data_IF_081758947074
#
_entry.id   IF_081758947074
#
_cell.length_a   1.000
_cell.length_b   1.000
_cell.length_c   1.000
_cell.angle_alpha   90.00
_cell.angle_beta   90.00
_cell.angle_gamma   90.00
#
_symmetry.space_group_name_H-M   'P 1'
#
loop_
_entity.id
_entity.type
_entity.pdbx_description
1 polymer ?
#
# COMPACT_ATOMS: atom_id res chain seq x y z
N UNK A 1 -7.61 -7.79 10.26
CA UNK A 1 -7.74 -9.19 10.87
C UNK A 1 -8.40 -10.09 9.78
N UNK A 2 -7.75 -10.65 8.91
CA UNK A 2 -8.42 -11.74 8.20
C UNK A 2 -8.49 -13.20 8.78
N UNK A 3 -9.50 -12.61 9.75
CA UNK A 3 -9.92 -14.36 10.88
C UNK A 3 -11.72 -14.43 10.84
N UNK A 4 -12.29 -15.31 11.39
CA UNK A 4 -13.20 -16.00 11.92
C UNK A 4 -13.31 -16.02 13.60
N UNK A 5 -14.31 -15.05 13.76
CA UNK A 5 -14.77 -15.10 15.40
C UNK A 5 -15.78 -15.78 15.72
N UNK A 6 -16.31 -16.83 16.13
CA UNK A 6 -17.01 -18.16 16.40
C UNK A 6 -17.61 -17.76 17.61
N UNK A 7 -18.68 -17.55 18.28
CA UNK A 7 -19.05 -17.87 19.39
C UNK A 7 -19.73 -19.20 19.16
N UNK A 8 -19.47 -20.58 20.50
CA UNK A 8 -19.74 -21.76 20.34
C UNK A 8 -20.64 -22.38 21.99
N UNK A 9 -21.29 -23.08 22.10
CA UNK A 9 -22.55 -23.43 22.78
C UNK A 9 -22.61 -25.18 22.61
N UNK A 10 -21.79 -25.47 24.18
CA UNK A 10 -22.35 -27.24 24.32
C UNK A 10 -24.06 -27.43 24.61
N UNK A 11 -24.74 -27.24 23.54
CA UNK A 11 -26.13 -28.32 23.67
C UNK A 11 -26.41 -29.35 24.28
N UNK A 12 -26.77 -29.70 24.73
CA UNK A 12 -27.54 -31.04 25.72
C UNK A 12 -28.25 -31.79 24.65
N UNK A 13 -28.94 -30.86 23.90
CA UNK A 13 -29.57 -32.30 22.64
C UNK A 13 -28.62 -32.17 21.67
N UNK A 14 -27.69 -31.29 20.67
CA UNK A 14 -27.33 -31.42 19.66
C UNK A 14 -25.35 -31.46 20.06
N UNK A 15 -25.15 -31.22 20.69
CA UNK A 15 -23.53 -31.60 21.64
C UNK A 15 -22.81 -29.93 21.22
N UNK A 16 -21.44 -29.78 21.09
CA UNK A 16 -20.80 -28.79 20.79
C UNK A 16 -21.35 -28.04 19.39
N UNK A 17 -21.77 -26.95 19.33
CA UNK A 17 -22.22 -25.90 18.02
C UNK A 17 -21.76 -24.76 17.62
N UNK A 18 -21.61 -24.31 16.76
CA UNK A 18 -21.07 -22.96 16.59
C UNK A 18 -23.06 -21.98 16.41
N UNK A 19 -22.88 -20.76 17.35
CA UNK A 19 -24.40 -20.37 17.08
C UNK A 19 -24.35 -18.82 16.74
N UNK A 20 -22.92 -18.23 16.68
CA UNK A 20 -22.76 -17.03 16.15
C UNK A 20 -21.66 -16.82 15.50
N UNK A 21 -21.35 -16.33 14.31
CA UNK A 21 -19.97 -16.61 13.43
C UNK A 21 -19.63 -14.85 12.88
N UNK A 22 -18.48 -14.54 13.04
CA UNK A 22 -18.59 -12.94 12.71
C UNK A 22 -17.04 -12.94 12.04
N UNK A 23 -16.78 -12.26 10.44
CA UNK A 23 -16.39 -12.41 9.51
C UNK A 23 -16.35 -11.31 8.78
N UNK A 24 -14.80 -10.68 8.11
CA UNK A 24 -14.63 -9.56 7.57
C UNK A 24 -14.67 -9.91 5.95
N UNK A 25 -15.70 -9.05 5.20
CA UNK A 25 -15.50 -9.16 3.69
C UNK A 25 -14.87 -7.81 3.33
N UNK A 26 -13.72 -8.28 2.27
CA UNK A 26 -12.79 -7.48 1.61
C UNK A 26 -13.17 -7.01 0.58
N UNK A 27 -13.63 -8.21 -0.68
CA UNK A 27 -13.73 -8.12 -1.80
C UNK A 27 -15.26 -8.90 -2.21
N UNK A 28 -15.53 -9.21 -1.59
CA UNK A 28 -16.77 -9.38 -1.31
C UNK A 28 -18.09 -9.30 -1.39
N UNK A 29 -18.71 -8.58 -2.38
CA UNK A 29 -20.11 -8.12 -2.14
C UNK A 29 -21.13 -9.11 -1.29
N UNK A 30 -22.26 -8.24 -0.37
CA UNK A 30 -23.04 -9.04 0.13
C UNK A 30 -24.10 -9.39 -0.65
N UNK A 31 -24.53 -8.87 -2.12
CA UNK A 31 -25.31 -9.71 -2.61
C UNK A 31 -24.82 -10.81 -3.24
N UNK A 32 -23.40 -10.92 -3.42
CA UNK A 32 -23.02 -12.64 -4.39
C UNK A 32 -22.95 -13.29 -2.38
N UNK A 33 -23.22 -13.28 -2.05
CA UNK A 33 -23.20 -14.39 -0.75
C UNK A 33 -24.94 -14.90 -0.79
N UNK A 34 -24.53 -16.53 -1.23
CA UNK A 34 -25.73 -17.51 -0.74
C UNK A 34 -26.47 -17.43 0.28
N UNK A 35 -26.74 -16.38 1.00
CA UNK A 35 -27.68 -16.10 2.11
C UNK A 35 -28.55 -17.19 2.21
N UNK A 36 -29.00 -18.00 1.04
CA UNK A 36 -30.56 -18.81 0.93
C UNK A 36 -29.86 -20.20 1.30
N UNK A 37 -28.95 -20.72 1.47
CA UNK A 37 -28.26 -22.25 1.83
C UNK A 37 -29.08 -22.74 3.36
N UNK A 38 -30.48 -22.96 3.20
CA UNK A 38 -31.15 -23.59 3.89
C UNK A 38 -32.58 -23.26 4.12
N UNK A 39 -33.09 -22.90 2.97
CA UNK A 39 -34.87 -22.58 3.04
C UNK A 39 -35.13 -24.11 2.93
N UNK A 40 -34.48 -25.41 2.70
CA UNK A 40 -34.98 -26.67 2.68
C UNK A 40 -35.18 -26.68 4.31
N UNK A 41 -34.30 -26.57 5.19
CA UNK A 41 -34.00 -27.11 6.78
C UNK A 41 -34.89 -25.87 7.75
N UNK A 42 -35.47 -24.74 7.64
CA UNK A 42 -35.84 -23.74 7.68
C UNK A 42 -37.05 -24.26 8.30
N UNK A 43 -38.06 -25.46 8.56
CA UNK A 43 -39.10 -25.94 8.67
C UNK A 43 -38.93 -27.01 9.78
N UNK A 44 -37.59 -27.34 10.38
CA UNK A 44 -37.78 -27.94 11.44
C UNK A 44 -37.68 -27.23 12.95
N UNK A 45 -38.15 -27.48 13.75
CA UNK A 45 -38.29 -26.54 15.09
C UNK A 45 -36.76 -26.61 15.24
N UNK A 46 -35.95 -25.58 15.45
CA UNK A 46 -34.54 -25.25 15.57
C UNK A 46 -34.80 -25.08 17.38
N UNK A 47 -33.84 -25.60 17.88
CA UNK A 47 -33.53 -25.41 19.12
C UNK A 47 -33.07 -24.02 19.73
N UNK A 48 -34.04 -23.53 20.88
CA UNK A 48 -33.92 -22.35 21.51
C UNK A 48 -32.24 -21.79 21.50
N UNK A 49 -31.48 -22.40 22.22
CA UNK A 49 -30.00 -22.65 22.67
C UNK A 49 -29.26 -22.44 21.47
N UNK A 50 -29.57 -23.28 20.26
CA UNK A 50 -28.84 -22.89 19.30
C UNK A 50 -29.28 -22.45 18.46
N UNK A 51 -30.30 -21.31 18.37
CA UNK A 51 -30.79 -20.88 17.27
C UNK A 51 -30.54 -18.94 18.05
N UNK A 52 -29.56 -18.23 17.34
CA UNK A 52 -29.03 -17.28 17.42
C UNK A 52 -30.20 -16.06 16.68
N UNK A 53 -29.77 -15.48 15.70
CA UNK A 53 -30.45 -14.47 14.65
C UNK A 53 -31.22 -15.29 13.60
N UNK A 54 -31.12 -16.58 13.78
CA UNK A 54 -31.83 -17.14 12.44
C UNK A 54 -30.73 -17.46 11.48
N UNK A 55 -31.72 -18.42 10.43
CA UNK A 55 -30.58 -18.52 9.08
C UNK A 55 -30.73 -17.83 7.96
N UNK A 56 -31.65 -16.73 7.79
CA UNK A 56 -32.16 -15.85 7.45
C UNK A 56 -31.49 -14.57 7.25
N UNK A 57 -31.46 -14.05 8.99
CA UNK A 57 -31.03 -12.95 8.86
C UNK A 57 -29.43 -12.83 9.69
N UNK A 58 -28.92 -11.68 9.21
CA UNK A 58 -27.46 -11.24 9.24
C UNK A 58 -27.49 -9.95 10.18
N UNK A 59 -26.54 -9.91 11.17
CA UNK A 59 -25.89 -8.13 11.00
C UNK A 59 -24.86 -7.24 10.40
N UNK A 60 -25.11 -6.81 9.80
CA UNK A 60 -23.33 -5.80 8.82
C UNK A 60 -22.95 -4.37 9.46
N UNK A 61 -21.97 -4.13 9.53
CA UNK A 61 -21.29 -3.08 9.97
C UNK A 61 -20.16 -2.89 8.91
N UNK A 62 -20.03 -1.30 8.56
CA UNK A 62 -19.05 -1.24 7.80
C UNK A 62 -18.05 -0.11 7.89
N UNK A 63 -16.80 -0.62 8.02
CA UNK A 63 -16.03 0.92 8.57
C UNK A 63 -15.40 1.91 7.61
N UNK A 64 -15.69 2.82 8.15
CA UNK A 64 -15.63 4.47 6.53
C UNK A 64 -13.86 4.18 6.73
N UNK A 65 -13.43 4.26 7.66
CA UNK A 65 -11.77 4.79 7.60
C UNK A 65 -11.40 3.52 6.76
N UNK A 66 -11.60 2.08 7.41
CA UNK A 66 -10.86 1.04 6.60
C UNK A 66 -11.72 0.59 5.31
N UNK A 67 -12.88 0.90 4.76
CA UNK A 67 -13.31 0.28 3.55
C UNK A 67 -13.90 -0.92 4.29
N UNK A 68 -13.59 -1.78 5.55
CA UNK A 68 -14.03 -2.78 5.83
C UNK A 68 -15.15 -3.64 6.08
N UNK A 69 -15.85 -4.64 5.34
CA UNK A 69 -17.84 -4.55 5.94
C UNK A 69 -17.16 -5.73 7.29
N UNK A 70 -18.27 -5.99 8.17
CA UNK A 70 -18.09 -7.08 9.01
C UNK A 70 -19.31 -7.35 8.81
N UNK A 71 -19.80 -9.07 8.60
CA UNK A 71 -20.74 -9.97 8.87
C UNK A 71 -20.50 -10.30 9.71
N UNK A 72 -21.78 -10.99 10.41
CA UNK A 72 -22.39 -11.71 11.29
C UNK A 72 -23.52 -12.73 11.50
N UNK A 73 -23.49 -13.77 11.33
CA UNK A 73 -24.64 -14.86 10.98
C UNK A 73 -24.81 -16.23 11.68
N UNK A 74 -25.75 -17.07 11.52
CA UNK A 74 -25.46 -18.10 12.67
C UNK A 74 -24.55 -19.24 11.99
N UNK A 75 -24.57 -19.10 10.94
CA UNK A 75 -23.27 -20.00 10.03
C UNK A 75 -22.59 -19.02 8.94
N UNK A 76 -21.32 -19.53 8.98
CA UNK A 76 -20.34 -19.27 7.79
C UNK A 76 -21.36 -18.98 6.74
N UNK A 77 -21.17 -17.97 5.85
CA UNK A 77 -21.66 -17.71 4.35
C UNK A 77 -20.68 -18.12 3.16
N UNK A 78 -18.91 -18.45 3.59
CA UNK A 78 -18.29 -19.34 2.61
C UNK A 78 -18.79 -20.98 2.99
N UNK A 79 -18.57 -21.81 2.86
CA UNK A 79 -18.88 -23.37 2.82
C UNK A 79 -17.48 -24.25 2.96
N UNK A 80 -16.18 -23.48 2.48
CA UNK A 80 -14.44 -23.78 2.66
C UNK A 80 -14.09 -23.30 4.18
N UNK A 81 -14.91 -22.54 4.94
CA UNK A 81 -14.83 -22.11 6.38
C UNK A 81 -15.69 -23.07 7.33
N UNK A 82 -16.96 -23.52 7.14
CA UNK A 82 -17.77 -23.80 7.36
C UNK A 82 -17.67 -25.50 8.04
N UNK A 83 -16.68 -26.36 7.56
CA UNK A 83 -15.98 -27.40 8.07
C UNK A 83 -15.19 -27.09 9.24
N UNK A 84 -14.66 -26.05 9.07
CA UNK A 84 -13.18 -25.44 9.75
C UNK A 84 -13.88 -25.34 11.22
N UNK A 85 -15.34 -24.17 11.16
CA UNK A 85 -16.26 -23.78 12.30
C UNK A 85 -16.28 -25.08 13.62
N UNK A 86 -17.09 -26.11 12.24
CA UNK A 86 -17.36 -27.15 13.23
C UNK A 86 -16.39 -27.75 14.12
N UNK A 87 -15.37 -27.98 12.97
CA UNK A 87 -14.46 -28.85 13.79
C UNK A 87 -14.17 -28.00 15.03
N UNK A 88 -13.68 -26.93 14.87
CA UNK A 88 -13.23 -25.96 15.73
C UNK A 88 -14.03 -26.25 17.33
N UNK A 89 -15.76 -25.64 16.86
CA UNK A 89 -16.37 -25.74 18.09
C UNK A 89 -16.49 -27.14 18.66
N UNK A 90 -16.34 -28.64 18.11
CA UNK A 90 -16.11 -29.76 18.60
C UNK A 90 -15.33 -29.81 19.39
N UNK A 91 -13.83 -29.28 19.23
CA UNK A 91 -12.28 -29.17 19.76
C UNK A 91 -12.62 -28.75 20.77
N UNK A 92 -13.15 -27.14 20.85
CA UNK A 92 -12.73 -26.23 21.85
C UNK A 92 -13.92 -26.39 22.99
N UNK A 93 -15.09 -27.70 22.55
CA UNK A 93 -15.73 -27.75 23.86
C UNK A 93 -15.70 -29.18 24.47
N UNK A 94 -15.21 -30.39 23.53
CA UNK A 94 -15.38 -31.85 24.01
C UNK A 94 -13.52 -32.21 24.20
N UNK A 95 -12.52 -31.51 23.09
CA UNK A 95 -11.61 -32.43 23.70
C UNK A 95 -10.48 -31.54 23.98
N UNK A 96 -10.38 -30.17 24.16
CA UNK A 96 -9.65 -29.44 24.32
C UNK A 96 -9.49 -28.96 26.27
N UNK A 97 -9.02 -29.95 27.00
CA UNK A 97 -8.91 -29.12 28.01
C UNK A 97 -8.43 -28.12 28.73
N UNK A 98 -9.06 -26.86 29.18
CA UNK A 98 -8.45 -26.14 30.25
C UNK A 98 -8.45 -26.38 31.69
N UNK A 99 -7.67 -26.06 32.16
CA UNK A 99 -6.75 -26.56 34.20
C UNK A 99 -7.42 -25.37 34.89
N UNK A 100 -8.02 -24.20 33.70
CA UNK A 100 -8.45 -23.02 34.83
C UNK A 100 -9.69 -23.20 34.57
N UNK A 101 -10.22 -22.59 36.08
CA UNK A 101 -12.36 -22.53 35.67
C UNK A 101 -12.30 -21.52 35.65
N UNK A 102 -11.74 -20.14 35.93
CA UNK A 102 -12.10 -18.87 35.17
C UNK A 102 -11.72 -18.51 33.74
N UNK A 103 -12.14 -19.31 32.74
CA UNK A 103 -11.81 -19.20 31.09
C UNK A 103 -10.43 -19.28 31.25
N UNK A 104 -9.83 -19.53 30.16
CA UNK A 104 -8.63 -19.76 29.52
C UNK A 104 -8.56 -19.99 27.92
N UNK A 105 -6.76 -19.84 27.59
CA UNK A 105 -6.71 -19.40 26.61
C UNK A 105 -5.99 -21.10 25.84
N UNK A 106 -6.93 -21.77 25.07
CA UNK A 106 -5.90 -23.23 24.36
C UNK A 106 -6.37 -22.37 23.14
N UNK A 107 -4.57 -23.16 22.83
CA UNK A 107 -4.24 -22.59 20.92
C UNK A 107 -4.11 -24.15 20.74
N UNK A 108 -4.51 -24.50 19.29
CA UNK A 108 -4.73 -25.91 18.79
C UNK A 108 -5.02 -25.47 17.05
N UNK A 109 -4.57 -26.39 16.40
CA UNK A 109 -5.13 -26.40 15.21
C UNK A 109 -3.95 -27.01 13.90
N UNK A 110 -4.25 -26.58 12.60
CA UNK A 110 -3.40 -27.28 11.83
C UNK A 110 -3.42 -26.65 10.48
N UNK A 111 -2.31 -26.95 9.91
CA UNK A 111 -2.45 -26.05 8.42
C UNK A 111 -3.76 -26.21 7.37
N UNK A 112 -4.32 -27.23 7.35
CA UNK A 112 -5.07 -27.77 7.08
C UNK A 112 -6.88 -26.96 7.20
N UNK A 113 -6.85 -27.10 8.42
CA UNK A 113 -8.07 -26.95 9.20
C UNK A 113 -8.03 -25.78 9.65
N UNK A 114 -7.13 -25.09 9.80
CA UNK A 114 -6.41 -23.88 10.66
C UNK A 114 -6.23 -23.46 11.92
N UNK A 115 -5.67 -22.65 12.13
CA UNK A 115 -4.98 -22.07 13.65
C UNK A 115 -6.38 -21.78 14.44
N UNK A 116 -6.27 -22.05 15.87
CA UNK A 116 -7.69 -21.86 16.25
C UNK A 116 -6.70 -21.20 17.98
N UNK A 117 -7.67 -20.21 18.28
CA UNK A 117 -7.52 -19.69 19.60
C UNK A 117 -8.79 -19.86 20.02
N UNK A 118 -9.09 -20.48 21.20
CA UNK A 118 -10.15 -20.29 21.77
C UNK A 118 -10.48 -19.97 23.42
N UNK A 119 -11.60 -19.74 23.77
CA UNK A 119 -12.11 -18.72 25.43
C UNK A 119 -13.09 -19.86 25.38
N UNK A 120 -12.48 -20.90 26.98
CA UNK A 120 -13.98 -21.66 27.14
C UNK A 120 -14.25 -20.76 28.55
N UNK A 121 -15.63 -20.35 28.55
CA UNK A 121 -16.23 -20.31 30.00
C UNK A 121 -17.19 -20.59 29.86
N UNK A 122 -17.88 -20.70 31.71
CA UNK A 122 -18.93 -21.16 31.84
C UNK A 122 -20.27 -20.25 32.21
N UNK A 123 -21.00 -20.54 32.15
CA UNK A 123 -22.41 -19.32 32.19
C UNK A 123 -23.43 -20.02 33.11
N UNK A 124 -24.11 -19.49 33.92
CA UNK A 124 -24.72 -19.87 35.30
C UNK A 124 -26.15 -19.96 34.87
N UNK A 125 -26.97 -21.09 34.68
CA UNK A 125 -28.24 -21.49 34.23
C UNK A 125 -28.78 -22.27 35.41
N UNK A 126 -30.15 -21.57 36.05
CA UNK A 126 -30.89 -22.11 36.63
C UNK A 126 -31.26 -23.63 36.14
N UNK A 127 -31.61 -23.91 34.75
CA UNK A 127 -32.38 -25.13 34.34
C UNK A 127 -31.02 -26.34 33.94
N UNK A 128 -30.18 -25.35 33.59
CA UNK A 128 -29.11 -26.11 33.15
C UNK A 128 -28.65 -27.60 34.41
N UNK A 129 -28.09 -28.75 33.72
CA UNK A 129 -27.47 -29.78 34.30
C UNK A 129 -26.11 -28.61 35.02
N UNK A 130 -26.17 -29.41 36.19
CA UNK A 130 -25.26 -28.87 37.49
C UNK A 130 -25.38 -27.11 37.46
N UNK A 131 -26.24 -26.42 36.85
CA UNK A 131 -26.71 -25.29 37.05
C UNK A 131 -25.70 -24.26 36.02
N UNK A 132 -24.90 -24.73 34.81
CA UNK A 132 -24.31 -24.28 34.02
C UNK A 132 -24.37 -24.50 33.02
N UNK A 133 -24.34 -23.67 31.57
CA UNK A 133 -23.57 -23.91 30.63
C UNK A 133 -22.58 -23.64 29.58
N UNK A 134 -21.83 -24.19 29.18
CA UNK A 134 -20.96 -24.40 28.77
C UNK A 134 -20.51 -23.83 27.31
N UNK A 135 -19.80 -22.54 27.21
CA UNK A 135 -19.85 -21.71 26.26
C UNK A 135 -18.28 -21.58 25.50
N UNK A 136 -17.85 -21.11 24.14
CA UNK A 136 -16.33 -20.97 23.88
C UNK A 136 -16.47 -19.60 22.88
N UNK A 137 -15.60 -18.74 23.52
CA UNK A 137 -15.44 -17.65 21.89
C UNK A 137 -13.65 -18.39 21.14
N UNK A 138 -14.07 -18.69 19.71
CA UNK A 138 -13.41 -19.12 19.20
C UNK A 138 -12.89 -18.50 18.02
N UNK A 139 -11.50 -18.37 17.87
CA UNK A 139 -11.00 -17.17 16.46
C UNK A 139 -10.30 -18.35 15.91
N UNK A 140 -10.95 -18.20 14.61
CA UNK A 140 -9.83 -18.88 13.92
C UNK A 140 -9.33 -18.45 13.00
N UNK A 141 -7.75 -18.58 12.33
CA UNK A 141 -7.11 -17.69 11.59
C UNK A 141 -6.26 -19.14 10.65
N UNK A 142 -6.21 -18.35 9.29
CA UNK A 142 -4.65 -19.68 8.35
C UNK A 142 -3.52 -19.36 8.87
N UNK A 143 -3.34 -18.03 9.49
CA UNK A 143 -1.94 -17.77 10.07
C UNK A 143 -1.83 -18.02 11.39
N UNK A 144 -0.61 -19.21 11.68
CA UNK A 144 -0.26 -19.38 13.07
C UNK A 144 0.60 -18.23 13.83
N UNK A 145 1.25 -18.32 13.70
CA UNK A 145 2.67 -16.83 13.92
C UNK A 145 1.77 -15.52 14.14
N UNK A 146 0.97 -15.15 13.31
CA UNK A 146 0.15 -13.72 13.72
C UNK A 146 -0.81 -13.70 14.48
N UNK A 147 -1.44 -15.35 14.88
CA UNK A 147 -2.34 -15.46 15.97
C UNK A 147 -1.47 -15.62 17.26
N UNK A 148 -0.48 -16.28 17.39
CA UNK A 148 0.16 -15.76 18.62
C UNK A 148 0.74 -15.11 19.21
N UNK A 149 0.90 -14.21 18.05
CA UNK A 149 1.82 -12.86 18.38
C UNK A 149 0.82 -11.38 19.00
N UNK A 150 -0.64 -11.98 18.23
CA UNK A 150 -1.97 -11.37 18.80
C UNK A 150 -2.36 -11.90 20.00
N UNK A 151 -2.08 -12.76 20.60
CA UNK A 151 -2.78 -13.45 21.79
C UNK A 151 -3.03 -13.13 22.86
N UNK A 152 -1.44 -12.04 23.27
CA UNK A 152 -1.99 -11.47 24.67
C UNK A 152 -2.87 -10.21 24.64
N UNK A 153 -3.12 -9.62 23.54
CA UNK A 153 -4.50 -8.31 22.96
C UNK A 153 -5.63 -9.04 22.92
N UNK A 154 -5.88 -10.29 22.25
CA UNK A 154 -6.84 -10.82 22.04
C UNK A 154 -7.41 -11.76 23.05
N UNK A 155 -6.42 -12.16 24.27
CA UNK A 155 -6.97 -12.90 25.48
C UNK A 155 -7.45 -11.83 26.71
N UNK A 156 -7.16 -10.61 26.90
CA UNK A 156 -7.34 -9.68 27.50
C UNK A 156 -8.92 -9.30 27.09
N UNK A 157 -8.89 -9.21 25.86
CA UNK A 157 -10.31 -8.52 25.27
C UNK A 157 -11.61 -9.37 24.76
N UNK A 158 -10.80 -10.67 24.98
CA UNK A 158 -11.79 -12.14 25.18
C UNK A 158 -12.33 -12.05 26.78
N UNK A 159 -11.42 -11.93 27.45
CA UNK A 159 -11.68 -12.47 28.72
C UNK A 159 -13.19 -11.05 29.25
N UNK A 160 -12.64 -10.11 28.70
CA UNK A 160 -13.41 -8.85 28.89
C UNK A 160 -14.81 -9.24 28.42
N UNK A 161 -15.04 -9.86 27.51
CA UNK A 161 -16.65 -10.25 26.67
C UNK A 161 -16.97 -11.56 27.19
N UNK A 162 -16.47 -12.51 27.80
CA UNK A 162 -16.65 -13.29 28.41
C UNK A 162 -17.17 -12.71 29.95
N UNK A 163 -16.65 -11.87 31.00
CA UNK A 163 -16.73 -11.28 32.07
C UNK A 163 -17.85 -10.52 31.78
N UNK A 164 -18.51 -10.00 30.79
CA UNK A 164 -19.50 -9.35 30.52
C UNK A 164 -21.02 -9.93 30.07
N UNK A 165 -20.48 -11.17 29.32
CA UNK A 165 -22.06 -11.76 29.46
C UNK A 165 -22.14 -12.65 30.90
N UNK A 166 -21.23 -13.57 31.63
CA UNK A 166 -21.54 -13.60 32.28
C UNK A 166 -21.67 -12.77 33.31
N UNK A 167 -21.67 -11.94 33.87
CA UNK A 167 -21.90 -10.85 34.84
C UNK A 167 -23.68 -10.36 34.57
N UNK A 168 -24.02 -10.91 33.14
CA UNK A 168 -25.65 -10.30 32.63
C UNK A 168 -26.07 -11.53 33.55
N UNK A 169 -25.64 -12.84 33.11
CA UNK A 169 -25.94 -14.49 33.31
C UNK A 169 -26.47 -14.57 34.88
N UNK A 170 -25.17 -13.80 35.81
CA UNK A 170 -24.88 -14.08 37.20
C UNK A 170 -26.22 -13.09 37.85
N UNK A 171 -26.49 -12.39 37.28
CA UNK A 171 -27.49 -11.36 38.06
C UNK A 171 -29.18 -11.83 37.65
N UNK A 172 -29.72 -12.84 36.46
CA UNK A 172 -30.58 -13.33 36.40
C UNK A 172 -30.62 -14.52 36.98
N UNK A 173 -29.74 -15.51 37.51
CA UNK A 173 -29.40 -16.71 38.01
C UNK A 173 -29.74 -16.37 39.51
N UNK A 174 -29.39 -14.95 40.12
CA UNK A 174 -29.81 -14.60 41.61
C UNK A 174 -31.00 -14.18 41.73
N UNK A 175 -31.91 -13.49 40.36
CA UNK A 175 -33.08 -12.96 40.35
C UNK A 175 -34.19 -14.57 40.57
N UNK A 176 -33.77 -15.46 40.25
CA UNK A 176 -34.48 -16.84 39.77
C UNK A 176 -34.43 -17.36 40.90
N UNK A 177 -33.01 -17.36 41.94
CA UNK A 177 -33.01 -18.17 43.07
C UNK A 177 -33.46 -17.43 44.18
N UNK A 178 -33.63 -16.09 43.73
CA UNK A 178 -34.75 -15.63 44.98
C UNK A 178 -36.01 -15.42 44.83
N UNK A 179 -36.63 -16.08 43.90
CA UNK A 179 -38.07 -16.26 43.59
C UNK A 179 -37.98 -17.67 44.50
N UNK A 180 -37.40 -19.00 43.92
CA UNK A 180 -36.96 -20.15 44.34
C UNK A 180 -35.97 -20.70 44.19
N UNK A 181 -35.87 -21.37 45.71
CA UNK A 181 -34.26 -21.92 46.37
C UNK A 181 -34.17 -23.52 45.98
N UNK A 182 -32.91 -23.75 45.39
CA UNK A 182 -32.43 -24.65 44.84
C UNK A 182 -33.14 -26.15 45.24
N UNK A 183 -33.26 -26.05 46.75
CA UNK A 183 -33.74 -27.07 47.46
C UNK A 183 -35.24 -27.44 47.02
N UNK A 184 -35.97 -26.25 47.09
CA UNK A 184 -37.39 -26.11 47.08
C UNK A 184 -37.76 -26.65 45.38
N UNK A 185 -37.09 -26.91 44.80
CA UNK A 185 -36.73 -26.56 43.11
C UNK A 185 -36.37 -28.25 42.73
N UNK A 186 -35.66 -28.86 43.61
CA UNK A 186 -35.37 -30.29 43.60
C UNK A 186 -36.55 -31.46 43.79
N UNK A 187 -37.41 -30.26 45.68
CA UNK A 187 -38.00 -31.11 45.97
C UNK A 187 -39.41 -31.21 45.39
N UNK A 188 -39.68 -29.87 44.18
CA UNK A 188 -41.02 -29.83 43.73
C UNK A 188 -41.72 -30.82 42.63
N UNK A 189 -40.54 -31.63 42.71
CA UNK A 189 -40.61 -32.84 41.81
C UNK A 189 -41.09 -32.42 40.18
N UNK A 190 -40.83 -31.15 39.78
CA UNK A 190 -40.84 -30.47 38.65
C UNK A 190 -40.12 -31.24 37.39
N UNK A 191 -40.60 -31.77 36.62
CA UNK A 191 -39.88 -32.44 35.21
C UNK A 191 -39.40 -31.23 34.83
N UNK A 192 -38.10 -31.40 34.66
CA UNK A 192 -37.23 -29.95 34.67
C UNK A 192 -37.45 -29.45 32.99
N UNK A 193 -38.49 -28.61 32.69
CA UNK A 193 -38.63 -28.51 31.42
C UNK A 193 -37.28 -28.52 30.55
N UNK A 194 -36.98 -29.65 29.25
CA UNK A 194 -36.13 -29.69 28.73
C UNK A 194 -35.45 -28.85 27.96
N UNK A 195 -35.96 -27.91 27.98
CA UNK A 195 -35.91 -26.80 26.94
C UNK A 195 -35.01 -26.17 26.96
N UNK A 196 -33.82 -25.93 25.95
CA UNK A 196 -32.33 -25.65 26.53
C UNK A 196 -32.89 -24.13 26.24
N UNK A 197 -32.28 -23.15 27.02
CA UNK A 197 -32.74 -21.90 27.26
C UNK A 197 -31.46 -21.04 26.42
N UNK A 198 -32.18 -19.76 25.41
CA UNK A 198 -31.26 -18.90 24.04
C UNK A 198 -30.84 -18.51 24.85
N UNK A 199 -29.55 -17.54 24.67
CA UNK A 199 -28.43 -16.58 25.30
C UNK A 199 -29.16 -15.47 25.75
N UNK A 200 -30.32 -14.99 25.07
CA UNK A 200 -31.27 -13.60 25.22
C UNK A 200 -31.74 -14.48 26.62
N UNK A 201 -32.22 -15.50 26.51
CA UNK A 201 -32.92 -15.92 28.32
C UNK A 201 -31.85 -15.67 29.44
N UNK A 202 -30.98 -15.91 28.96
CA UNK A 202 -29.98 -16.68 29.86
C UNK A 202 -28.95 -15.50 30.71
N UNK A 203 -29.11 -14.03 29.50
CA UNK A 203 -28.69 -12.93 29.65
C UNK A 203 -29.95 -11.83 29.81
N UNK A 204 -30.47 -11.57 29.88
CA UNK A 204 -31.92 -11.15 29.48
C UNK A 204 -32.09 -10.13 28.84
N UNK A 205 -30.82 -10.08 28.19
CA UNK A 205 -30.46 -8.82 26.51
C UNK A 205 -31.02 -9.42 25.70
N UNK A 206 -32.24 -8.69 25.02
CA UNK A 206 -32.86 -8.57 23.45
C UNK A 206 -31.92 -8.59 22.49
N UNK A 207 -31.00 -7.32 22.58
CA UNK A 207 -29.69 -7.02 21.82
C UNK A 207 -27.81 -7.65 21.91
N UNK A 208 -28.35 -8.56 23.16
CA UNK A 208 -26.99 -9.66 23.26
C UNK A 208 -26.13 -9.39 21.86
N UNK A 209 -26.76 -9.84 20.74
CA UNK A 209 -26.26 -10.41 19.15
C UNK A 209 -25.67 -8.95 18.67
N UNK A 210 -26.25 -8.01 18.73
CA UNK A 210 -25.99 -6.84 18.30
C UNK A 210 -24.69 -6.71 19.33
N UNK A 211 -24.60 -5.89 20.47
CA UNK A 211 -23.66 -6.32 21.52
C UNK A 211 -22.20 -7.19 20.71
N UNK A 212 -22.54 -8.47 20.76
CA UNK A 212 -21.53 -9.31 20.35
C UNK A 212 -20.89 -9.43 18.79
N UNK A 213 -21.84 -8.65 17.97
CA UNK A 213 -21.52 -8.11 16.54
C UNK A 213 -20.47 -6.93 16.37
N UNK A 214 -21.07 -6.26 17.59
CA UNK A 214 -19.77 -4.86 17.83
C UNK A 214 -18.52 -5.08 18.50
N UNK A 215 -18.53 -5.90 19.37
CA UNK A 215 -17.20 -6.38 20.29
C UNK A 215 -16.79 -7.41 18.64
N UNK A 216 -17.06 -8.06 18.17
CA UNK A 216 -16.06 -8.85 17.11
C UNK A 216 -15.78 -8.19 16.31
N UNK A 217 -16.56 -7.65 15.41
CA UNK A 217 -15.94 -6.49 14.18
C UNK A 217 -15.29 -5.65 14.67
N UNK A 218 -15.22 -5.02 16.07
CA UNK A 218 -14.38 -4.42 16.92
C UNK A 218 -12.84 -4.61 16.67
N UNK A 219 -13.18 -6.63 17.04
CA UNK A 219 -11.44 -7.13 17.60
C UNK A 219 -11.04 -7.57 16.46
N UNK A 220 -12.06 -7.82 15.10
CA UNK A 220 -11.49 -7.98 13.95
C UNK A 220 -10.71 -6.89 13.39
N UNK A 221 -11.51 -5.40 13.92
CA UNK A 221 -10.63 -4.33 13.01
C UNK A 221 -9.37 -3.95 13.65
N UNK A 222 -9.45 -3.87 15.31
CA UNK A 222 -8.49 -3.42 16.31
C UNK A 222 -6.94 -4.64 16.15
N UNK A 223 -8.01 -5.66 15.79
CA UNK A 223 -6.43 -6.56 14.93
C UNK A 223 -5.92 -6.45 14.00
N UNK A 224 -6.40 -5.82 12.90
CA UNK A 224 -6.02 -5.78 11.75
C UNK A 224 -4.49 -4.53 12.19
N UNK A 225 -5.10 -3.69 13.10
CA UNK A 225 -4.27 -2.40 13.19
C UNK A 225 -3.15 -2.76 14.18
N UNK A 226 -3.43 -3.73 14.94
CA UNK A 226 -2.30 -3.93 15.74
C UNK A 226 -0.96 -3.90 15.81
N UNK A 227 -0.99 -4.86 14.57
CA UNK A 227 0.93 -4.51 14.43
C UNK A 227 0.85 -3.58 12.59
N UNK A 228 1.58 -2.66 12.98
CA UNK A 228 1.95 -1.95 11.81
C UNK A 228 2.97 -1.60 11.32
N UNK A 229 3.53 -2.03 10.46
CA UNK A 229 4.95 -1.99 9.42
C UNK A 229 4.87 -0.54 8.92
N UNK A 230 6.13 0.30 9.37
CA UNK A 230 6.86 1.52 8.97
C UNK A 230 7.69 1.04 8.01
N UNK A 231 7.67 1.39 7.11
CA UNK A 231 8.83 1.03 5.77
C UNK A 231 8.85 2.76 5.52
N UNK A 232 10.21 3.03 6.08
CA UNK A 232 10.81 4.37 5.32
C UNK A 232 11.39 4.00 4.42
N UNK A 233 10.57 4.63 3.12
CA UNK A 233 11.35 4.74 1.72
C UNK A 233 12.45 6.16 1.55
N UNK A 234 13.83 5.50 0.98
CA UNK A 234 14.76 6.82 0.97
C UNK A 234 13.73 8.01 0.19
N UNK A 235 14.83 9.56 0.16
CA UNK A 235 14.15 10.22 -1.01
C UNK A 235 13.96 9.84 -2.41
N UNK A 236 12.88 9.36 -2.64
CA UNK A 236 12.45 8.20 -4.16
C UNK A 236 12.40 9.35 -4.65
N UNK A 237 12.76 9.94 -6.49
CA UNK A 237 12.92 11.22 -6.82
C UNK A 237 11.17 11.26 -7.39
N UNK A 238 10.56 9.97 -7.19
CA UNK A 238 9.04 9.96 -7.84
C UNK A 238 8.04 10.23 -6.89
N UNK A 239 8.41 9.98 -5.03
CA UNK A 239 7.37 10.42 -4.27
C UNK A 239 7.71 12.22 -4.51
N UNK A 240 5.94 13.16 -4.68
CA UNK A 240 6.38 14.13 -4.60
C UNK A 240 7.37 14.51 -3.09
N UNK A 241 7.91 15.47 -3.13
CA UNK A 241 8.81 15.78 -1.46
C UNK A 241 7.72 16.65 -0.45
N UNK A 242 7.63 15.82 0.59
CA UNK A 242 6.40 16.08 1.69
C UNK A 242 6.23 17.36 1.74
N UNK A 243 5.50 18.17 1.05
CA UNK A 243 5.67 19.76 1.97
C UNK A 243 5.17 19.99 2.96
N UNK A 244 6.43 20.68 3.30
CA UNK A 244 6.31 20.76 4.64
C UNK A 244 5.40 21.18 5.68
N UNK A 245 4.53 21.72 5.26
CA UNK A 245 2.95 22.66 5.69
C UNK A 245 2.30 21.04 6.29
N UNK A 246 1.84 19.97 6.45
CA UNK A 246 1.19 19.16 7.21
C UNK A 246 1.90 17.86 7.20
N UNK A 247 2.09 17.05 8.33
CA UNK A 247 1.69 15.91 7.86
C UNK A 247 0.70 15.04 7.35
N UNK A 248 0.61 14.49 6.57
CA UNK A 248 -0.91 13.74 5.73
C UNK A 248 -1.63 13.24 7.18
N UNK A 249 -3.16 13.95 7.41
CA UNK A 249 -3.71 13.15 8.86
C UNK A 249 -4.45 11.57 8.20
N UNK A 250 -3.95 11.42 7.40
CA UNK A 250 -4.26 9.61 6.74
C UNK A 250 -2.52 9.41 6.91
N UNK A 251 -2.24 8.35 7.70
CA UNK A 251 -0.94 7.69 7.73
C UNK A 251 -1.55 6.63 6.08
N UNK A 252 -1.09 6.66 5.14
CA UNK A 252 -1.23 5.91 4.09
C UNK A 252 -0.96 4.52 4.38
N UNK A 253 -2.28 3.87 5.12
CA UNK A 253 -1.86 2.35 4.72
C UNK A 253 -1.37 1.91 3.59
N UNK A 254 -0.24 1.95 3.32
CA UNK A 254 0.16 0.98 1.86
C UNK A 254 -0.40 -0.12 1.64
N UNK A 255 -1.59 -0.41 1.19
CA UNK A 255 -1.82 -1.71 0.84
C UNK A 255 -0.95 -1.57 -0.50
N UNK A 256 -0.66 -2.46 -0.72
CA UNK A 256 0.61 -3.44 -1.70
C UNK A 256 -0.38 -3.21 -3.08
N UNK A 257 -1.57 -3.50 -2.78
CA UNK A 257 -2.71 -3.35 -4.49
C UNK A 257 -2.46 -2.19 -4.72
N UNK A 258 -2.68 -1.13 -3.76
CA UNK A 258 -2.89 0.51 -4.36
C UNK A 258 -1.51 0.97 -4.51
N UNK A 259 -0.29 0.38 -4.65
CA UNK A 259 1.25 0.91 -4.87
C UNK A 259 1.40 1.00 -6.63
N UNK A 260 0.94 2.61 -7.23
CA UNK A 260 0.94 2.70 -8.61
C UNK A 260 1.90 1.75 -9.67
N UNK A 261 3.29 1.49 -9.09
CA UNK A 261 4.48 0.67 -9.00
C UNK A 261 3.75 -0.28 -9.59
N UNK A 262 2.61 -1.39 -9.08
CA UNK A 262 1.98 -2.41 -10.03
C UNK A 262 1.34 -2.26 -11.05
N UNK A 263 0.57 -1.24 -10.94
CA UNK A 263 0.06 -0.88 -12.65
C UNK A 263 0.50 -0.40 -13.53
N UNK A 264 1.66 0.11 -13.23
CA UNK A 264 2.82 1.12 -13.94
C UNK A 264 3.48 -0.12 -14.55
N UNK A 265 4.02 -1.43 -14.29
CA UNK A 265 4.85 -2.73 -14.54
C UNK A 265 3.74 -3.49 -15.47
N UNK A 266 2.09 -3.92 -15.23
CA UNK A 266 1.07 -3.84 -15.91
C UNK A 266 0.99 -3.78 -17.30
N UNK A 267 0.78 -2.07 -17.29
CA UNK A 267 0.77 -1.19 -18.53
C UNK A 267 1.91 -0.85 -19.97
N UNK A 268 2.25 -2.16 -20.09
CA UNK A 268 3.55 -2.23 -20.94
C UNK A 268 3.31 -2.52 -22.53
N UNK A 269 2.12 -1.88 -22.67
CA UNK A 269 1.46 -2.73 -24.25
C UNK A 269 2.02 -1.24 -25.12
N UNK A 270 2.75 -0.44 -24.83
CA UNK A 270 3.07 0.57 -25.56
C UNK A 270 4.84 0.94 -25.51
N UNK A 271 5.60 0.30 -26.68
CA UNK A 271 7.15 0.41 -26.56
C UNK A 271 7.21 1.67 -26.26
N UNK A 272 8.05 2.56 -25.51
CA UNK A 272 8.48 3.47 -25.22
C UNK A 272 9.49 3.86 -26.09
N UNK A 273 9.49 4.70 -27.32
CA UNK A 273 10.63 4.85 -27.94
C UNK A 273 11.64 5.56 -27.18
N UNK A 274 12.83 4.52 -26.64
CA UNK A 274 14.04 4.82 -25.80
C UNK A 274 14.83 5.29 -27.21
N UNK A 275 14.73 7.00 -27.29
CA UNK A 275 15.59 7.86 -27.32
C UNK A 275 16.89 7.85 -26.62
N UNK A 276 18.17 7.25 -27.48
CA UNK A 276 19.48 7.14 -26.93
C UNK A 276 20.35 8.68 -26.96
N UNK A 277 21.65 8.81 -26.29
CA UNK A 277 22.39 9.71 -26.52
C UNK A 277 23.00 9.68 -28.11
N UNK A 278 23.12 8.48 -28.58
CA UNK A 278 23.77 7.92 -29.65
C UNK A 278 22.89 8.69 -30.85
N UNK A 279 21.73 8.80 -30.79
CA UNK A 279 20.97 9.48 -31.61
C UNK A 279 21.42 10.59 -31.74
N UNK A 280 21.62 11.38 -30.93
CA UNK A 280 21.96 12.81 -31.16
C UNK A 280 23.31 12.65 -32.16
N UNK A 281 24.61 11.94 -31.64
CA UNK A 281 25.73 11.79 -32.01
C UNK A 281 25.38 11.06 -34.04
N UNK A 282 24.18 10.61 -34.25
CA UNK A 282 24.39 10.29 -35.41
C UNK A 282 23.78 11.29 -36.43
N UNK A 283 23.02 12.30 -35.61
CA UNK A 283 22.35 13.37 -36.58
C UNK A 283 22.99 14.48 -36.29
N UNK A 284 23.92 14.64 -35.66
CA UNK A 284 24.87 15.59 -35.15
C UNK A 284 26.30 15.38 -35.83
N UNK A 285 26.52 14.17 -36.23
CA UNK A 285 27.85 13.80 -36.25
C UNK A 285 29.04 14.00 -35.22
N UNK A 286 29.73 12.95 -34.95
CA UNK A 286 31.05 12.89 -34.21
C UNK A 286 31.57 14.37 -34.01
N UNK A 287 32.14 15.33 -34.75
CA UNK A 287 32.49 16.42 -34.72
C UNK A 287 31.83 17.23 -33.95
N UNK A 288 31.08 17.40 -33.94
CA UNK A 288 29.56 18.40 -33.35
C UNK A 288 29.18 18.32 -32.23
N UNK A 289 28.91 17.00 -31.97
CA UNK A 289 28.30 16.50 -31.23
C UNK A 289 28.99 16.78 -29.81
N UNK A 290 30.42 16.77 -29.52
CA UNK A 290 31.04 17.46 -27.98
C UNK A 290 30.65 19.28 -27.90
N UNK A 291 29.95 20.03 -29.00
CA UNK A 291 29.98 20.98 -29.08
C UNK A 291 28.76 21.28 -28.27
N UNK A 292 27.51 20.54 -28.87
CA UNK A 292 26.36 20.44 -28.86
C UNK A 292 25.87 19.92 -27.16
N UNK A 293 26.54 19.10 -26.83
CA UNK A 293 26.60 18.30 -25.08
C UNK A 293 27.32 19.86 -24.35
N UNK A 294 28.41 19.97 -24.88
CA UNK A 294 28.94 21.30 -23.82
C UNK A 294 28.06 22.15 -23.64
N UNK A 295 27.35 22.80 -24.97
CA UNK A 295 26.22 24.32 -24.47
C UNK A 295 25.38 23.59 -23.99
N UNK A 296 24.79 22.40 -24.20
CA UNK A 296 23.70 22.31 -23.32
C UNK A 296 24.28 22.17 -21.68
N UNK A 297 25.10 21.49 -21.22
CA UNK A 297 25.77 21.45 -20.09
C UNK A 297 25.69 22.94 -19.06
N UNK A 298 26.31 23.64 -19.67
CA UNK A 298 26.83 24.97 -19.22
C UNK A 298 25.88 26.01 -19.62
N UNK A 299 24.80 26.03 -20.57
CA UNK A 299 23.52 27.14 -20.45
C UNK A 299 23.84 28.18 -21.85
N UNK A 300 24.46 27.71 -22.89
CA UNK A 300 24.47 28.20 -23.90
C UNK A 300 23.43 28.17 -24.19
N UNK A 301 22.84 28.97 -25.02
CA UNK A 301 21.21 28.67 -25.57
C UNK A 301 21.34 27.81 -26.58
N UNK A 302 20.32 27.09 -26.94
CA UNK A 302 20.65 25.96 -27.97
C UNK A 302 18.87 26.21 -28.99
N UNK A 303 19.16 26.72 -29.79
CA UNK A 303 17.95 26.70 -30.57
C UNK A 303 18.01 25.76 -31.94
N UNK A 304 17.22 24.82 -32.16
CA UNK A 304 16.78 23.45 -32.41
C UNK A 304 15.70 24.08 -33.82
N UNK A 305 16.03 24.16 -34.89
CA UNK A 305 14.89 24.71 -35.91
C UNK A 305 14.46 23.13 -36.73
N UNK A 306 13.25 23.27 -37.32
CA UNK A 306 12.70 22.01 -38.37
C UNK A 306 11.18 21.30 -37.88
N UNK A 307 11.22 20.89 -38.29
CA UNK A 307 9.54 19.90 -38.24
C UNK A 307 9.59 19.25 -36.99
N UNK A 308 8.46 19.19 -36.19
CA UNK A 308 8.20 19.26 -34.99
C UNK A 308 8.45 17.12 -34.57
N UNK A 309 8.33 16.95 -35.95
CA UNK A 309 8.62 15.38 -35.69
C UNK A 309 9.69 15.07 -35.40
N UNK A 310 10.81 15.26 -36.20
CA UNK A 310 11.56 15.14 -36.18
C UNK A 310 12.74 15.89 -35.29
N UNK A 311 12.36 16.95 -34.57
CA UNK A 311 13.03 18.18 -33.68
C UNK A 311 12.98 17.66 -32.35
N UNK A 312 11.48 16.65 -32.06
CA UNK A 312 11.15 16.29 -30.42
C UNK A 312 11.98 14.77 -30.13
N UNK A 313 12.77 14.01 -31.17
CA UNK A 313 13.63 12.97 -30.27
C UNK A 313 15.06 13.49 -29.86
N UNK A 314 15.11 14.74 -30.51
CA UNK A 314 16.38 15.24 -30.36
C UNK A 314 16.36 16.21 -29.23
N UNK A 315 14.75 16.75 -28.84
CA UNK A 315 15.15 17.48 -27.95
C UNK A 315 14.68 16.39 -26.32
N UNK A 316 14.11 15.56 -26.20
CA UNK A 316 13.96 14.40 -25.49
C UNK A 316 15.25 14.27 -24.79
N UNK A 317 16.53 13.97 -25.97
CA UNK A 317 17.75 13.57 -25.92
C UNK A 317 18.68 14.57 -24.92
N UNK A 318 18.85 15.74 -25.08
CA UNK A 318 18.90 16.81 -24.93
C UNK A 318 18.93 17.12 -23.30
N UNK A 319 17.16 16.44 -22.99
CA UNK A 319 16.48 16.77 -21.91
C UNK A 319 17.49 16.20 -20.83
N UNK A 320 17.91 14.61 -21.53
CA UNK A 320 18.52 13.44 -20.57
C UNK A 320 20.08 14.16 -20.17
N UNK A 321 20.47 15.10 -20.59
CA UNK A 321 21.50 15.91 -20.41
C UNK A 321 21.37 16.41 -18.75
N UNK A 322 20.24 17.29 -18.31
CA UNK A 322 19.76 18.17 -17.81
C UNK A 322 19.05 17.37 -16.24
N UNK A 323 19.52 17.95 -15.26
CA UNK A 323 18.66 17.26 -14.21
C UNK A 323 17.29 17.62 -13.78
N UNK A 324 16.01 16.63 -13.50
CA UNK A 324 14.41 17.04 -13.39
C UNK A 324 14.38 18.25 -13.34
N UNK A 325 15.16 18.80 -12.00
CA UNK A 325 14.55 20.38 -11.60
C UNK A 325 14.98 21.61 -12.80
N UNK A 326 15.73 21.04 -13.83
CA UNK A 326 16.16 22.01 -14.31
C UNK A 326 15.46 21.97 -16.31
N UNK A 327 14.60 20.76 -16.04
CA UNK A 327 13.88 20.89 -17.52
C UNK A 327 12.74 21.47 -17.63
N UNK A 328 12.23 22.49 -16.95
CA UNK A 328 11.63 23.60 -17.37
C UNK A 328 12.55 25.04 -18.16
N UNK A 329 13.79 24.79 -17.89
CA UNK A 329 14.39 25.28 -19.29
C UNK A 329 14.60 25.54 -20.42
N UNK A 330 13.80 23.70 -20.54
CA UNK A 330 13.69 23.33 -22.06
C UNK A 330 11.82 23.56 -22.76
N UNK A 331 11.93 24.58 -23.91
CA UNK A 331 10.69 24.35 -24.35
C UNK A 331 10.77 23.96 -26.20
N UNK A 332 9.34 22.81 -25.68
CA UNK A 332 9.08 22.14 -27.00
C UNK A 332 8.30 22.40 -27.63
N UNK A 333 8.35 22.63 -29.31
CA UNK A 333 7.44 23.59 -30.01
C UNK A 333 6.38 24.82 -29.56
N UNK A 334 7.90 25.71 -29.85
CA UNK A 334 7.35 26.83 -29.21
C UNK A 334 7.12 27.82 -30.92
N UNK A 335 5.65 28.08 -30.47
CA UNK A 335 4.85 28.73 -31.94
C UNK A 335 5.02 30.00 -32.00
N UNK A 336 5.58 30.68 -31.17
CA UNK A 336 5.83 32.21 -30.93
C UNK A 336 7.14 32.89 -31.06
N UNK A 337 8.13 33.96 -31.34
CA UNK A 337 8.78 34.69 -31.38
C UNK A 337 9.53 35.10 -30.15
N UNK A 338 7.92 35.40 -29.40
CA UNK A 338 8.69 35.76 -27.79
C UNK A 338 8.90 35.00 -27.18
N UNK A 339 8.60 33.54 -27.46
CA UNK A 339 9.69 32.18 -26.62
C UNK A 339 11.01 31.86 -26.71
N UNK A 340 11.21 32.37 -27.93
CA UNK A 340 12.60 33.06 -27.99
C UNK A 340 13.34 34.00 -26.94
N UNK A 341 12.86 34.93 -26.59
CA UNK A 341 13.39 35.93 -25.05
C UNK A 341 12.90 35.96 -24.03
N UNK A 342 12.31 34.34 -23.94
CA UNK A 342 11.77 34.12 -22.53
C UNK A 342 13.28 33.47 -21.80
N UNK A 343 13.65 32.79 -20.79
CA UNK A 343 14.56 32.31 -20.06
C UNK A 343 14.80 31.07 -20.53
N UNK A 344 14.13 30.24 -21.64
CA UNK A 344 14.36 28.84 -21.92
C UNK A 344 15.93 28.88 -22.20
N UNK A 345 16.71 28.21 -22.34
CA UNK A 345 17.72 27.61 -22.35
C UNK A 345 18.10 26.63 -23.98
N UNK A 346 16.91 25.93 -24.16
CA UNK A 346 16.90 25.12 -25.31
C UNK A 346 15.62 24.53 -25.89
N UNK A 347 15.66 25.51 -27.04
CA UNK A 347 14.12 25.88 -27.43
C UNK A 347 14.29 24.99 -29.32
N UNK A 348 12.62 24.24 -29.27
CA UNK A 348 12.75 24.04 -30.27
C UNK A 348 11.50 25.11 -31.22
N UNK A 349 11.75 24.93 -32.82
CA UNK A 349 10.89 26.30 -33.02
C UNK A 349 10.97 25.48 -34.65
N UNK A 350 9.93 26.20 -35.48
CA UNK A 350 9.22 25.85 -36.36
C UNK A 350 9.98 26.34 -37.64
N UNK A 351 10.00 25.97 -38.65
CA UNK A 351 10.52 26.78 -40.34
C UNK A 351 10.25 27.94 -40.38
N UNK A 352 8.97 28.09 -39.80
CA UNK A 352 8.35 30.13 -40.16
C UNK A 352 8.78 31.08 -39.62
N UNK A 353 9.24 30.85 -38.16
CA UNK A 353 10.04 31.65 -37.07
C UNK A 353 11.46 31.85 -37.57
N UNK A 354 11.32 33.49 -37.85
CA UNK A 354 12.60 34.40 -37.59
C UNK A 354 13.14 34.15 -36.63
N UNK A 355 14.63 33.80 -36.43
CA UNK A 355 15.90 33.17 -35.53
C UNK A 355 16.84 33.86 -35.41
N UNK A 356 17.35 34.36 -34.07
CA UNK A 356 18.81 35.39 -33.95
C UNK A 356 19.91 35.01 -35.22
N UNK A 357 20.67 36.22 -35.35
CA UNK A 357 22.27 35.58 -35.87
C UNK A 357 22.98 34.54 -34.86
N UNK A 358 23.42 33.83 -35.32
CA UNK A 358 24.49 32.96 -34.37
C UNK A 358 25.12 33.60 -33.81
N UNK A 359 25.43 33.49 -32.63
CA UNK A 359 26.54 34.32 -31.95
C UNK A 359 27.68 33.58 -30.61
N UNK A 360 28.48 34.29 -29.93
CA UNK A 360 28.93 33.19 -28.75
C UNK A 360 28.30 32.25 -28.22
N UNK A 361 27.17 33.13 -27.47
CA UNK A 361 26.18 32.56 -27.00
C UNK A 361 24.86 31.85 -27.36
N UNK A 362 24.80 31.93 -28.74
CA UNK A 362 23.86 31.19 -29.06
C UNK A 362 24.08 29.84 -30.45
N UNK A 363 23.61 28.95 -30.11
CA UNK A 363 24.07 27.39 -30.53
C UNK A 363 22.84 27.14 -31.66
N UNK A 364 22.83 26.89 -32.78
CA UNK A 364 21.91 27.08 -33.95
C UNK A 364 22.07 25.95 -34.46
N UNK A 365 20.84 24.73 -34.39
CA UNK A 365 20.51 23.99 -35.40
C UNK A 365 19.49 23.74 -36.19
N UNK A 366 19.84 23.86 -37.77
CA UNK A 366 18.56 23.69 -38.42
C UNK A 366 18.63 22.22 -39.07
N UNK A 367 17.81 21.80 -38.95
CA UNK A 367 17.05 20.68 -39.35
C UNK A 367 16.69 20.79 -41.00
N UNK A 368 17.64 20.28 -41.77
CA UNK A 368 17.07 20.40 -43.44
C UNK A 368 16.30 19.28 -43.94
N UNK A 369 15.26 19.40 -44.68
CA UNK A 369 14.72 18.79 -45.67
C UNK A 369 15.20 18.15 -46.52
N UNK A 370 14.52 17.01 -46.45
CA UNK A 370 15.24 15.44 -47.49
C UNK A 370 15.34 15.59 -48.56
N UNK A 371 14.58 16.96 -49.53
CA UNK A 371 15.17 16.89 -50.99
C UNK A 371 16.26 17.40 -51.06
N UNK A 372 17.40 17.82 -50.24
CA UNK A 372 18.73 18.83 -50.63
C UNK A 372 19.92 18.47 -49.49
N UNK A 373 20.45 17.34 -49.93
CA UNK A 373 21.58 16.90 -49.12
C UNK A 373 22.04 15.84 -48.62
N UNK A 374 23.16 15.46 -48.27
CA UNK A 374 23.96 14.15 -47.50
C UNK A 374 24.16 14.37 -46.24
N UNK A 375 23.84 15.48 -45.65
CA UNK A 375 23.64 15.73 -43.98
C UNK A 375 22.48 16.36 -43.86
N UNK A 376 21.99 15.49 -42.78
CA UNK A 376 20.45 15.96 -41.75
C UNK A 376 20.57 17.42 -41.52
N UNK A 377 21.49 17.47 -40.99
CA UNK A 377 21.58 19.58 -39.92
C UNK A 377 22.83 20.09 -40.47
N UNK A 378 22.50 21.29 -40.41
CA UNK A 378 23.18 22.65 -40.80
C UNK A 378 23.23 23.26 -39.41
N UNK A 379 24.84 23.14 -38.82
CA UNK A 379 24.82 23.80 -37.77
C UNK A 379 25.74 24.99 -38.26
N UNK A 380 25.52 26.39 -36.81
CA UNK A 380 25.97 27.16 -36.96
C UNK A 380 26.40 27.95 -35.06
N UNK A 381 26.89 27.83 -35.24
CA UNK A 381 28.04 28.49 -33.73
C UNK A 381 29.41 29.07 -34.63
N UNK A 382 29.66 29.90 -33.88
CA UNK A 382 30.59 30.95 -34.07
C UNK A 382 31.69 30.48 -32.74
N UNK A 383 31.10 30.14 -31.75
CA UNK A 383 31.97 29.87 -29.92
C UNK A 383 33.30 28.40 -30.61
N UNK A 384 34.47 28.87 -29.68
CA UNK A 384 35.17 27.73 -29.86
C UNK A 384 34.91 27.01 -28.15
N UNK A 385 35.21 25.52 -28.34
CA UNK A 385 35.30 24.74 -27.21
C UNK A 385 35.98 24.73 -26.14
N UNK A 386 36.29 24.94 -25.21
CA UNK A 386 37.45 25.28 -24.16
C UNK A 386 38.51 24.16 -24.43
N UNK A 387 39.97 24.00 -24.81
CA UNK A 387 40.49 22.80 -24.72
C UNK A 387 40.79 21.91 -23.23
N UNK A 388 40.40 22.10 -22.51
CA UNK A 388 39.79 21.26 -21.44
C UNK A 388 38.24 21.00 -21.24
N UNK A 389 37.55 19.99 -21.30
CA UNK A 389 35.92 19.35 -20.82
C UNK A 389 36.24 19.08 -19.38
N UNK A 390 34.99 19.47 -19.39
CA UNK A 390 34.11 19.47 -18.08
C UNK A 390 34.21 17.71 -17.98
N UNK A 391 34.60 16.95 -16.30
CA UNK A 391 34.63 16.07 -16.37
C UNK A 391 33.86 15.36 -16.94
N UNK A 392 32.16 15.62 -16.27
CA UNK A 392 30.86 14.95 -16.70
C UNK A 392 30.88 15.31 -18.30
N UNK A 393 31.34 15.50 -18.99
CA UNK A 393 31.29 15.74 -20.44
C UNK A 393 32.23 14.68 -21.09
N UNK A 394 33.70 14.68 -20.59
CA UNK A 394 34.69 13.62 -20.83
C UNK A 394 33.63 12.28 -20.74
N UNK A 395 33.20 11.90 -19.48
CA UNK A 395 32.61 10.72 -19.28
C UNK A 395 31.62 10.73 -20.08
N UNK A 396 30.65 11.36 -20.38
CA UNK A 396 29.31 11.21 -21.46
C UNK A 396 30.07 10.78 -22.82
N UNK A 397 30.95 11.09 -23.57
CA UNK A 397 31.48 10.78 -24.56
C UNK A 397 32.56 9.55 -24.34
N UNK A 398 33.25 9.39 -23.81
CA UNK A 398 33.08 8.08 -23.31
C UNK A 398 32.13 7.14 -23.70
N UNK A 399 31.04 7.18 -22.74
CA UNK A 399 29.71 6.25 -22.38
C UNK A 399 29.33 6.21 -23.91
N UNK A 400 29.32 7.28 -25.04
CA UNK A 400 28.69 6.94 -26.51
C UNK A 400 29.27 6.76 -26.92
N UNK A 401 31.14 6.90 -26.80
CA UNK A 401 31.20 5.96 -27.63
C UNK A 401 31.42 4.08 -27.36
N UNK A 402 31.49 3.59 -26.10
CA UNK A 402 31.55 2.61 -25.63
C UNK A 402 30.72 1.85 -26.75
N UNK A 403 30.75 0.71 -27.25
CA UNK A 403 30.35 -0.10 -28.10
C UNK A 403 29.27 -1.39 -27.23
N UNK A 404 29.37 -1.69 -26.11
CA UNK A 404 29.30 -2.87 -25.67
C UNK A 404 27.81 -2.31 -24.82
N UNK A 405 27.82 -0.82 -24.28
CA UNK A 405 26.55 -0.31 -24.20
C UNK A 405 25.27 -0.82 -24.84
N UNK A 406 24.49 -1.12 -24.49
CA UNK A 406 23.19 -1.29 -25.04
C UNK A 406 22.60 0.04 -24.99
N UNK A 407 21.47 0.56 -25.83
CA UNK A 407 20.97 1.56 -25.37
C UNK A 407 19.87 1.96 -23.89
N UNK A 408 19.69 0.90 -23.42
CA UNK A 408 18.67 0.71 -21.96
C UNK A 408 20.36 1.32 -21.05
N UNK A 409 21.55 1.02 -20.88
CA UNK A 409 22.72 0.75 -20.35
C UNK A 409 23.05 2.32 -20.77
N UNK A 410 23.14 2.62 -21.96
CA UNK A 410 23.58 3.98 -22.14
C UNK A 410 22.53 4.89 -21.56
N UNK A 411 21.47 5.18 -21.17
CA UNK A 411 20.39 5.83 -20.98
C UNK A 411 20.72 6.01 -19.39
N UNK A 412 20.78 4.81 -18.63
CA UNK A 412 20.73 4.20 -16.79
C UNK A 412 22.13 4.86 -16.84
N UNK A 413 23.45 4.65 -17.30
CA UNK A 413 24.49 5.22 -17.38
C UNK A 413 24.60 6.76 -17.45
N UNK A 414 24.43 7.66 -18.21
CA UNK A 414 23.81 8.81 -18.85
C UNK A 414 23.20 9.92 -17.37
N UNK A 415 21.74 9.18 -16.65
CA UNK A 415 21.40 9.37 -15.32
C UNK A 415 21.91 9.57 -14.42
N UNK A 416 22.90 8.19 -14.29
CA UNK A 416 23.55 8.29 -13.04
C UNK A 416 24.68 9.34 -13.07
N UNK A 417 25.70 9.58 -14.11
CA UNK A 417 26.24 10.69 -14.38
C UNK A 417 25.52 12.27 -13.77
N UNK A 418 24.66 12.07 -14.53
CA UNK A 418 24.20 13.40 -14.14
C UNK A 418 23.29 13.68 -12.63
N UNK A 419 22.65 12.72 -12.25
CA UNK A 419 22.40 12.66 -10.33
C UNK A 419 24.11 12.74 -9.82
N UNK A 420 25.19 12.10 -10.24
CA UNK A 420 26.28 12.38 -9.35
C UNK A 420 26.57 13.68 -9.63
N UNK A 421 26.40 14.28 -10.65
CA UNK A 421 27.10 15.69 -10.52
C UNK A 421 26.06 16.72 -9.82
N UNK A 422 24.77 16.61 -10.31
CA UNK A 422 23.90 17.08 -9.76
C UNK A 422 23.83 16.96 -8.33
N UNK A 423 24.46 16.36 -7.49
CA UNK A 423 24.60 15.53 -6.01
C UNK A 423 25.87 16.53 -5.53
N UNK A 424 27.03 16.95 -6.54
CA UNK A 424 28.38 17.07 -6.09
C UNK A 424 28.10 18.97 -6.13
N UNK A 425 26.74 19.40 -6.97
CA UNK A 425 26.20 21.00 -7.06
C UNK A 425 25.52 21.18 -5.95
N UNK A 426 24.96 20.52 -5.58
CA UNK A 426 23.64 20.52 -4.43
C UNK A 426 24.81 20.45 -2.81
N UNK A 427 25.63 19.45 -2.43
CA UNK A 427 26.47 19.37 -1.56
C UNK A 427 27.36 20.91 -1.47
N UNK A 428 27.84 21.17 -2.74
CA UNK A 428 28.79 22.25 -3.01
C UNK A 428 27.73 23.70 -2.25
N UNK A 429 26.85 23.72 -2.56
CA UNK A 429 25.87 24.79 -2.19
C UNK A 429 25.18 25.34 -0.75
N UNK A 430 25.63 23.80 -0.49
CA UNK A 430 24.97 23.69 1.19
C UNK A 430 26.49 24.43 2.00
N UNK A 431 27.57 24.38 1.01
CA UNK A 431 28.73 24.57 1.94
C UNK A 431 28.94 26.23 1.91
N UNK A 432 28.42 26.93 2.39
CA UNK A 432 28.26 28.37 3.11
C UNK A 432 30.29 29.04 3.21
N UNK A 433 30.81 27.83 3.71
CA UNK A 433 32.16 28.95 3.77
C UNK A 433 32.95 28.79 2.52
N UNK A 434 33.87 29.67 1.94
CA UNK A 434 34.78 29.46 1.20
C UNK A 434 35.94 28.79 1.58
N UNK A 435 36.44 28.69 2.61
CA UNK A 435 37.83 27.81 2.60
C UNK A 435 36.66 26.10 2.76
N UNK A 436 35.54 25.68 3.25
CA UNK A 436 35.75 24.87 3.40
C UNK A 436 34.96 24.53 1.88
N UNK A 437 34.63 24.90 1.34
CA UNK A 437 34.14 25.00 -0.50
C UNK A 437 34.45 24.54 -0.73
N UNK A 438 36.65 25.56 -1.17
CA UNK A 438 37.61 25.35 -1.96
C UNK A 438 38.22 23.49 -1.39
N UNK A 439 38.29 22.83 -0.11
CA UNK A 439 38.39 21.50 0.15
C UNK A 439 37.48 20.80 -0.23
N UNK A 440 35.92 20.83 -0.01
CA UNK A 440 35.03 20.02 -0.63
C UNK A 440 35.06 19.50 -1.93
N UNK A 441 35.70 20.86 -2.91
CA UNK A 441 35.95 20.68 -4.54
C UNK A 441 37.27 19.38 -4.69
N UNK A 442 37.99 19.75 -3.90
CA UNK A 442 39.03 18.74 -3.46
C UNK A 442 38.66 17.03 -3.41
N UNK A 443 38.07 16.82 -2.74
CA UNK A 443 37.27 16.01 -2.00
C UNK A 443 36.13 15.09 -3.46
N UNK A 444 35.29 16.26 -3.82
CA UNK A 444 34.23 15.58 -4.96
C UNK A 444 35.22 15.57 -6.18
N UNK A 445 36.69 15.50 -6.25
CA UNK A 445 37.29 15.75 -7.76
C UNK A 445 37.07 16.56 -8.64
N UNK A 446 36.82 17.73 -8.09
CA UNK A 446 36.05 19.22 -9.24
C UNK A 446 37.48 19.75 -9.46
N UNK A 447 37.43 20.17 -10.44
CA UNK A 447 38.49 20.39 -11.36
C UNK A 447 38.07 22.15 -11.95
N UNK A 448 39.26 23.07 -11.99
CA UNK A 448 38.91 24.19 -12.54
C UNK A 448 37.64 24.42 -14.01
N UNK A 449 38.09 23.20 -14.69
CA UNK A 449 37.31 23.28 -16.29
C UNK A 449 35.48 22.94 -15.82
N UNK A 450 35.33 22.45 -14.39
CA UNK A 450 34.09 22.60 -14.32
C UNK A 450 33.46 23.40 -13.42
N UNK A 451 33.91 24.31 -13.23
CA UNK A 451 33.74 25.73 -12.57
C UNK A 451 32.28 26.04 -13.24
N UNK A 452 32.64 26.41 -14.95
CA UNK A 452 31.22 26.37 -15.73
C UNK A 452 30.28 26.12 -15.09
N UNK A 453 30.11 24.53 -15.47
CA UNK A 453 28.93 23.83 -15.10
C UNK A 453 28.56 24.00 -14.01
N UNK A 454 29.29 23.75 -13.04
CA UNK A 454 29.13 24.17 -11.59
C UNK A 454 27.74 25.28 -11.28
N UNK A 455 28.45 26.98 -11.89
CA UNK A 455 28.30 28.20 -11.61
C UNK A 455 26.94 28.12 -12.09
N UNK A 456 26.51 27.26 -13.02
CA UNK A 456 25.20 27.48 -13.91
C UNK A 456 24.26 26.39 -13.50
N UNK A 457 24.66 25.04 -12.87
CA UNK A 457 23.58 24.13 -12.23
C UNK A 457 23.19 25.09 -10.54
N UNK A 458 24.45 25.26 -10.13
CA UNK A 458 23.76 26.13 -8.89
C UNK A 458 22.64 26.96 -8.94
N UNK A 459 22.82 27.61 -9.71
CA UNK A 459 21.45 29.17 -10.03
C UNK A 459 20.02 28.26 -9.81
N UNK A 460 19.90 27.02 -10.20
CA UNK A 460 18.82 26.21 -10.68
C UNK A 460 18.44 24.99 -9.51
N UNK A 461 19.71 24.88 -8.97
CA UNK A 461 19.38 23.60 -7.97
C UNK A 461 19.33 23.39 -6.34
N UNK A 462 18.62 24.58 -6.43
CA UNK A 462 18.92 25.37 -4.98
C UNK A 462 17.93 24.35 -4.32
#
# INVERSE_FOLDING_TARGET
MNAVIVLCHFCEIHGPTAIFCTQTLRDTKIDDLCLTRSASKANAAQCPACNSLGLTNGLCSKDVDSGATFLSTQQSPFPEVEGSIKQAAIRSLSCEINCNKDGGFVFFGDTIGGHVLSHTFHMSDTEARGFYQLFSIVILMKDKYFLLNIKPFLSERLRKISSEIQNSAKSIHKEEESKMSFRQRRLSGSKLSQTPRSLVELTGDKNIYVILHAHFSWLLLSGSKFLTEHITFGNLPWLPPETNSHPPPERLTYNLNTLPLIQKYENLEKPEMFYSLRHINTIVGRREFPAVCYCALIGIKIIVRGDPVKTFPFMMCLKKLLPEAMHNLIRVDAQHQHSIDAEYKIISITDEIAVPMPNSSIYRIDFLDESIKTDQVCIKWPGSIPARWPDLLVKLMKAVEETRFTELVLNRRTKALVEEWKNKVICLSHAKNTNAQVKLKKVLGVQSQDQALINYWSIYLK
#
